data_IF_796057092363
#
_entry.id   IF_796057092363
#
_cell.length_a   1.000
_cell.length_b   1.000
_cell.length_c   1.000
_cell.angle_alpha   90.00
_cell.angle_beta   90.00
_cell.angle_gamma   90.00
#
_symmetry.space_group_name_H-M   'P 1'
#
loop_
_entity.id
_entity.type
_entity.pdbx_description
1 polymer ?
#
# COMPACT_ATOMS: atom_id res chain seq x y z
N UNK A 1 -11.82 15.92 -13.92
CA UNK A 1 -11.86 15.64 -12.28
C UNK A 1 -11.19 16.14 -11.24
N UNK A 2 -11.52 16.85 -10.49
CA UNK A 2 -10.80 16.61 -9.20
C UNK A 2 -10.71 15.96 -7.88
N UNK A 3 -9.84 16.16 -7.40
CA UNK A 3 -8.94 15.24 -6.10
C UNK A 3 -10.57 15.03 -5.22
N UNK A 4 -11.54 16.24 -5.34
CA UNK A 4 -12.77 16.23 -4.10
C UNK A 4 -13.83 15.14 -4.96
N UNK A 5 -13.69 15.02 -6.32
CA UNK A 5 -15.00 13.79 -6.85
C UNK A 5 -14.48 12.99 -6.82
N UNK A 6 -13.39 12.30 -6.13
CA UNK A 6 -12.97 10.79 -5.59
C UNK A 6 -13.91 9.95 -4.68
N UNK A 7 -14.01 8.78 -5.47
CA UNK A 7 -15.28 7.75 -3.88
C UNK A 7 -14.18 6.99 -4.08
N UNK A 8 -13.34 6.50 -2.84
CA UNK A 8 -13.20 5.61 -2.45
C UNK A 8 -13.71 4.36 -1.28
N UNK A 9 -14.62 3.18 -1.79
CA UNK A 9 -15.21 2.53 -0.84
C UNK A 9 -14.24 1.52 -0.12
N UNK A 10 -14.36 1.79 1.08
CA UNK A 10 -13.49 0.95 2.13
C UNK A 10 -14.06 -0.45 1.83
N UNK A 11 -12.96 -1.53 1.90
CA UNK A 11 -13.40 -2.93 1.59
C UNK A 11 -12.23 -3.32 2.18
N UNK A 12 -12.20 -4.46 2.82
CA UNK A 12 -11.06 -5.44 3.24
C UNK A 12 -10.77 -6.57 1.95
N UNK A 13 -9.99 -6.60 1.40
CA UNK A 13 -9.64 -7.74 -0.06
C UNK A 13 -8.74 -9.17 0.27
N UNK A 14 -9.58 -9.64 0.18
CA UNK A 14 -8.39 -11.31 0.22
C UNK A 14 -7.31 -10.95 -0.56
N UNK A 15 -6.51 -11.53 0.21
CA UNK A 15 -4.97 -11.47 -0.47
C UNK A 15 -3.86 -12.94 -0.87
N UNK A 16 -5.14 -13.61 0.25
CA UNK A 16 -4.34 -14.95 0.20
C UNK A 16 -4.01 -15.78 -0.80
N UNK A 17 -2.98 -16.17 -0.59
CA UNK A 17 -2.24 -16.83 -2.36
C UNK A 17 -2.18 -15.95 -3.58
N UNK A 18 -2.27 -14.61 -3.31
CA UNK A 18 -2.15 -13.78 -4.55
C UNK A 18 -1.19 -12.64 -4.01
N UNK A 19 -0.50 -12.92 -5.99
CA UNK A 19 0.96 -12.12 -5.87
C UNK A 19 0.79 -10.53 -5.93
N UNK A 20 1.45 -10.45 -5.15
CA UNK A 20 1.82 -8.54 -4.73
C UNK A 20 3.02 -7.85 -5.21
N UNK A 21 2.86 -6.76 -6.14
CA UNK A 21 4.19 -5.94 -6.88
C UNK A 21 4.11 -4.80 -5.47
N UNK A 22 5.17 -4.58 -5.59
CA UNK A 22 5.36 -3.20 -5.39
C UNK A 22 6.72 -2.48 -6.40
N UNK A 23 6.68 -1.68 -7.10
CA UNK A 23 8.03 -1.16 -7.82
C UNK A 23 8.21 0.53 -7.04
N UNK A 24 9.24 0.16 -6.95
CA UNK A 24 10.28 1.37 -6.13
C UNK A 24 10.91 0.71 -5.15
N UNK A 25 12.45 1.23 -4.84
CA UNK A 25 13.05 1.09 -3.67
C UNK A 25 13.36 1.66 -2.75
N UNK A 26 12.91 3.13 -2.98
CA UNK A 26 13.64 4.57 -2.43
C UNK A 26 12.86 4.42 -0.51
N UNK A 27 12.92 5.73 0.28
CA UNK A 27 12.22 5.70 1.81
C UNK A 27 10.89 5.28 1.32
N UNK A 28 9.89 5.72 0.69
CA UNK A 28 8.46 6.21 0.44
C UNK A 28 7.64 4.61 0.14
N UNK A 29 9.16 3.79 -1.09
CA UNK A 29 8.40 1.92 -1.28
C UNK A 29 8.92 1.38 0.36
N UNK A 30 9.68 1.56 0.77
CA UNK A 30 10.52 1.41 1.91
C UNK A 30 9.28 1.57 2.99
N UNK A 31 8.95 2.17 3.19
CA UNK A 31 7.70 2.69 4.41
C UNK A 31 6.61 1.93 3.91
N UNK A 32 5.92 1.80 2.28
CA UNK A 32 4.70 0.82 2.11
C UNK A 32 5.33 -0.16 2.29
N UNK A 33 5.70 -0.91 2.45
CA UNK A 33 6.79 -2.21 2.03
C UNK A 33 6.77 -2.99 3.54
N UNK A 34 7.28 -1.74 4.92
CA UNK A 34 7.06 -2.27 6.01
C UNK A 34 5.37 -1.98 6.53
N UNK A 35 4.69 -1.70 5.88
CA UNK A 35 3.40 -1.90 6.28
C UNK A 35 2.81 -3.06 5.62
N UNK A 36 2.96 -3.17 4.51
CA UNK A 36 2.34 -4.51 3.74
C UNK A 36 3.42 -6.06 4.90
N UNK A 37 4.06 -5.59 5.02
CA UNK A 37 5.16 -7.03 5.97
C UNK A 37 3.94 -6.98 7.15
N UNK A 38 3.34 -6.63 7.75
CA UNK A 38 2.30 -6.49 8.92
C UNK A 38 1.16 -7.45 8.59
N UNK A 39 0.59 -7.43 6.87
CA UNK A 39 -0.28 -7.99 6.96
C UNK A 39 -0.12 -9.80 5.61
N UNK A 40 1.25 -9.35 5.16
CA UNK A 40 1.02 -9.76 4.16
C UNK A 40 2.72 -10.16 4.04
N UNK A 41 3.38 -11.39 4.12
CA UNK A 41 4.77 -11.96 4.75
C UNK A 41 5.18 -12.79 2.93
N UNK A 42 3.97 -13.35 2.21
CA UNK A 42 4.38 -13.97 1.39
C UNK A 42 3.95 -13.33 -0.25
N UNK A 43 4.36 -13.90 -1.09
CA UNK A 43 4.29 -13.38 -2.71
C UNK A 43 4.01 -12.20 -2.80
N UNK A 44 4.86 -11.46 -1.85
CA UNK A 44 5.40 -10.03 -2.27
C UNK A 44 6.54 -9.72 -2.87
N UNK A 45 6.67 -9.25 -4.13
CA UNK A 45 7.59 -8.79 -4.92
C UNK A 45 8.03 -7.66 -5.00
N UNK A 46 9.28 -6.96 -4.84
CA UNK A 46 9.57 -5.68 -4.52
C UNK A 46 10.79 -5.59 -6.23
N UNK A 47 10.33 -4.54 -7.27
CA UNK A 47 11.25 -4.46 -8.07
C UNK A 47 11.56 -2.53 -8.47
N UNK A 48 13.13 -2.82 -8.15
CA UNK A 48 13.28 -1.30 -8.14
C UNK A 48 15.20 -1.86 -8.87
N UNK A 49 15.60 -0.42 -9.59
CA UNK A 49 16.80 -0.61 -10.09
C UNK A 49 17.87 -0.76 -8.57
N UNK A 50 17.71 -0.68 -6.99
CA UNK A 50 18.00 0.08 -6.23
C UNK A 50 16.98 0.03 -5.06
N UNK A 51 17.84 -0.71 -4.16
CA UNK A 51 17.09 -0.75 -2.58
C UNK A 51 17.50 -0.05 -1.42
N UNK A 52 16.78 0.41 -0.77
CA UNK A 52 17.51 1.12 0.69
C UNK A 52 17.89 -0.29 1.46
N UNK A 53 18.74 -0.07 2.37
CA UNK A 53 19.34 -0.90 3.49
C UNK A 53 18.21 -2.14 4.43
N UNK A 54 17.06 -0.88 4.65
CA UNK A 54 16.25 -1.57 5.43
C UNK A 54 15.04 -1.87 4.24
N UNK A 55 15.23 -1.64 3.24
CA UNK A 55 14.25 -2.68 2.04
C UNK A 55 14.73 -3.93 2.12
N UNK A 56 16.11 -4.14 2.62
CA UNK A 56 16.67 -5.69 2.20
C UNK A 56 16.52 -6.39 3.65
N UNK A 57 16.02 -5.85 4.12
CA UNK A 57 15.86 -6.82 6.14
C UNK A 57 14.12 -7.19 5.77
N UNK A 58 13.21 -6.42 4.80
CA UNK A 58 12.10 -7.08 4.75
C UNK A 58 11.87 -8.62 3.97
N UNK A 59 10.87 -9.26 4.46
CA UNK A 59 10.89 -10.71 3.85
C UNK A 59 10.36 -10.76 2.62
N UNK A 60 10.61 -9.63 1.65
CA UNK A 60 10.05 -10.18 0.04
C UNK A 60 10.75 -10.35 -0.85
N UNK A 61 10.64 -10.92 -1.63
CA UNK A 61 11.37 -11.33 -3.05
C UNK A 61 11.64 -9.63 -3.75
N UNK A 62 12.87 -9.70 -4.05
CA UNK A 62 13.81 -8.87 -4.55
C UNK A 62 13.78 -8.57 -6.08
N UNK A 63 13.69 -7.94 -7.24
CA UNK A 63 14.37 -7.95 -8.33
C UNK A 63 14.71 -6.60 -9.13
N UNK A 64 16.03 -6.92 -8.81
CA UNK A 64 17.13 -5.28 -9.41
C UNK A 64 17.23 -5.40 -11.14
N UNK A 65 16.24 -4.72 -11.21
CA UNK A 65 15.67 -4.19 -12.67
C UNK A 65 14.77 -2.78 -13.08
N UNK A 66 15.24 -2.14 -14.16
CA UNK A 66 14.36 -0.87 -14.28
C UNK A 66 12.79 -1.80 -14.93
N UNK A 67 11.96 -1.17 -14.61
CA UNK A 67 10.88 -1.49 -14.92
C UNK A 67 10.43 -2.08 -16.12
N UNK A 68 9.91 -2.71 -16.86
CA UNK A 68 9.10 -3.06 -17.81
C UNK A 68 7.80 -3.60 -18.17
N UNK A 69 7.03 -3.35 -19.02
CA UNK A 69 5.43 -3.97 -18.95
C UNK A 69 5.28 -5.29 -18.77
N UNK A 70 6.17 -6.05 -19.21
CA UNK A 70 5.92 -7.43 -19.05
C UNK A 70 6.09 -8.04 -17.19
N UNK A 71 6.97 -7.10 -16.46
CA UNK A 71 6.70 -7.79 -15.25
C UNK A 71 5.78 -7.59 -14.00
N UNK A 72 4.41 -7.09 -15.06
CA UNK A 72 3.15 -6.75 -14.24
C UNK A 72 2.79 -8.13 -14.31
N UNK A 73 3.05 -8.93 -15.17
CA UNK A 73 2.35 -10.49 -15.43
C UNK A 73 2.44 -11.11 -14.11
N UNK A 74 0.68 -11.67 -13.89
CA UNK A 74 0.61 -12.78 -13.05
C UNK A 74 0.24 -12.49 -11.50
N UNK A 75 0.30 -10.87 -11.04
CA UNK A 75 0.31 -9.94 -10.32
C UNK A 75 -1.52 -9.34 -10.30
N UNK A 76 -1.96 -9.30 -9.16
CA UNK A 76 -3.09 -8.89 -8.44
C UNK A 76 -3.00 -8.02 -8.32
N UNK A 77 -2.23 -7.60 -6.92
CA UNK A 77 -1.98 -5.76 -6.76
C UNK A 77 -1.11 -5.18 -7.19
N UNK A 78 -0.69 -3.94 -7.64
CA UNK A 78 0.53 -3.45 -7.47
C UNK A 78 0.73 -1.86 -6.66
N UNK A 79 1.65 -1.73 -6.00
CA UNK A 79 2.13 -0.36 -5.49
C UNK A 79 2.91 0.19 -6.24
N UNK A 80 3.02 1.21 -6.61
CA UNK A 80 3.98 1.93 -7.35
C UNK A 80 4.26 3.50 -6.46
N UNK A 81 5.61 3.11 -6.38
CA UNK A 81 6.01 4.29 -5.17
C UNK A 81 7.43 4.37 -5.58
N UNK A 82 7.53 4.83 -7.38
CA UNK A 82 8.86 5.62 -8.21
C UNK A 82 8.61 7.16 -7.19
N UNK A 83 9.80 7.66 -7.62
CA UNK A 83 9.81 8.73 -7.69
C UNK A 83 10.34 9.74 -9.20
N UNK A 84 9.34 8.94 -10.14
CA UNK A 84 9.52 9.36 -11.59
C UNK A 84 7.87 9.38 -11.66
N UNK A 85 7.37 10.34 -12.17
CA UNK A 85 5.73 10.44 -12.19
C UNK A 85 5.38 10.08 -13.37
N UNK A 86 6.34 10.14 -14.69
CA UNK A 86 6.44 9.69 -16.19
C UNK A 86 5.76 8.50 -16.00
N UNK A 87 6.88 7.71 -15.32
CA UNK A 87 7.00 6.34 -15.13
C UNK A 87 5.73 5.90 -14.21
N UNK A 88 5.79 6.09 -12.96
CA UNK A 88 4.38 5.80 -12.32
C UNK A 88 3.14 5.93 -13.39
N UNK A 89 2.98 6.95 -14.21
CA UNK A 89 1.66 7.18 -14.95
C UNK A 89 1.75 6.02 -16.45
N UNK A 90 2.82 5.90 -16.91
CA UNK A 90 2.87 4.87 -17.32
C UNK A 90 2.74 3.22 -16.92
N UNK A 91 3.20 2.93 -16.02
CA UNK A 91 2.51 1.83 -15.08
C UNK A 91 1.30 1.79 -14.54
N UNK A 92 0.34 2.90 -14.32
CA UNK A 92 -0.65 2.56 -14.43
C UNK A 92 -1.26 2.14 -15.34
N UNK A 93 -1.37 3.06 -16.57
CA UNK A 93 -1.52 2.40 -17.87
C UNK A 93 -1.38 1.29 -18.14
N UNK A 94 -0.43 0.75 -18.00
CA UNK A 94 -0.19 -0.49 -18.41
C UNK A 94 -0.59 -1.87 -17.38
N UNK A 95 -0.89 -1.42 -16.22
CA UNK A 95 -1.46 -2.25 -15.05
C UNK A 95 -3.13 -2.53 -15.67
N UNK A 96 -3.86 -1.36 -15.78
CA UNK A 96 -5.05 -0.90 -16.41
C UNK A 96 -5.52 -2.08 -17.36
N UNK A 97 -4.72 -2.15 -18.56
CA UNK A 97 -4.86 -2.79 -19.45
C UNK A 97 -5.02 -4.55 -19.01
N UNK A 98 -4.17 -4.67 -18.15
CA UNK A 98 -3.88 -5.92 -17.77
C UNK A 98 -5.13 -6.08 -16.49
N UNK A 99 -5.95 -5.41 -16.44
CA UNK A 99 -7.21 -5.65 -15.13
C UNK A 99 -6.45 -5.67 -14.10
N UNK A 100 -5.09 -4.85 -13.80
CA UNK A 100 -4.56 -5.33 -12.42
C UNK A 100 -4.48 -4.23 -11.65
N UNK A 101 -5.20 -4.17 -10.13
CA UNK A 101 -5.59 -3.30 -9.58
C UNK A 101 -3.92 -2.25 -9.02
N UNK A 102 -4.15 -0.89 -9.21
CA UNK A 102 -3.29 -0.20 -8.88
C UNK A 102 -3.09 0.52 -7.89
N UNK A 103 -2.37 1.06 -6.61
CA UNK A 103 -2.50 2.40 -5.83
C UNK A 103 -0.60 3.06 -6.45
N UNK A 104 -1.06 4.34 -6.46
CA UNK A 104 0.26 5.11 -6.96
C UNK A 104 0.71 5.93 -5.10
N UNK A 105 1.58 5.68 -5.05
CA UNK A 105 1.89 6.56 -4.16
C UNK A 105 1.78 7.85 -4.16
N UNK A 106 1.12 8.88 -3.53
CA UNK A 106 1.19 10.14 -3.13
C UNK A 106 0.50 10.66 -4.50
N UNK A 107 -0.17 9.57 -5.39
CA UNK A 107 -1.05 10.34 -6.42
C UNK A 107 -2.41 9.37 -6.44
N UNK A 108 -3.48 9.90 -5.91
CA UNK A 108 -5.11 9.39 -5.35
C UNK A 108 -5.47 9.55 -6.81
N UNK A 109 -5.30 10.50 -7.42
CA UNK A 109 -6.13 10.27 -8.75
C UNK A 109 -5.63 9.38 -9.87
N UNK A 110 -4.53 8.59 -9.63
CA UNK A 110 -4.17 7.36 -10.38
C UNK A 110 -4.35 6.05 -9.62
N UNK A 111 -5.03 6.26 -8.29
CA UNK A 111 -5.20 4.93 -7.73
C UNK A 111 -6.71 4.80 -8.39
N UNK A 112 -6.43 2.98 -8.21
CA UNK A 112 -8.05 2.32 -8.56
C UNK A 112 -8.37 2.03 -6.75
N UNK A 113 -7.12 1.44 -6.21
CA UNK A 113 -7.72 1.62 -4.03
C UNK A 113 -6.47 2.40 -3.23
N UNK A 114 -6.77 2.95 -2.27
CA UNK A 114 -5.67 3.88 -1.32
C UNK A 114 -5.59 3.31 0.08
N UNK A 115 -4.43 2.92 0.65
CA UNK A 115 -4.10 2.61 1.72
C UNK A 115 -4.66 3.56 2.33
N UNK A 116 -5.26 3.07 3.98
CA UNK A 116 -6.05 3.56 4.78
C UNK A 116 -5.04 3.78 5.73
N UNK A 117 -4.79 4.53 7.18
CA UNK A 117 -4.26 4.59 8.33
C UNK A 117 -4.29 3.35 9.41
N UNK A 118 -3.86 2.13 9.23
CA UNK A 118 -4.08 1.40 9.62
C UNK A 118 -3.54 0.93 11.13
N UNK A 119 -4.51 0.58 12.14
CA UNK A 119 -4.76 0.19 13.51
C UNK A 119 -4.56 -1.40 13.64
N UNK A 120 -3.59 -2.36 13.97
CA UNK A 120 -3.60 -4.11 13.99
C UNK A 120 -4.05 -4.35 15.27
N UNK A 121 -4.35 -5.05 15.98
CA UNK A 121 -4.45 -5.79 17.12
C UNK A 121 -4.75 -7.02 17.26
N UNK A 122 -4.09 -8.20 17.20
CA UNK A 122 -4.18 -9.47 16.73
C UNK A 122 -5.01 -9.71 15.73
N UNK A 123 -5.81 -10.39 16.19
CA UNK A 123 -7.04 -10.13 14.36
C UNK A 123 -7.68 -8.99 13.93
N UNK A 124 -7.88 -8.23 14.74
CA UNK A 124 -8.50 -6.92 14.75
C UNK A 124 -7.66 -5.79 13.89
N UNK A 125 -8.07 -5.07 12.97
CA UNK A 125 -8.01 -4.41 11.81
C UNK A 125 -8.68 -3.11 12.33
N UNK A 126 -8.45 -1.99 12.34
CA UNK A 126 -9.11 -0.61 12.30
C UNK A 126 -8.77 0.21 11.47
N UNK A 127 -9.38 0.18 10.09
CA UNK A 127 -8.22 1.36 9.38
C UNK A 127 -9.40 2.48 9.08
N UNK A 128 -8.75 3.85 9.02
CA UNK A 128 -9.42 4.71 8.88
C UNK A 128 -9.02 5.70 7.90
N UNK A 129 -9.45 5.82 6.82
CA UNK A 129 -9.55 6.32 5.41
C UNK A 129 -10.13 8.11 5.46
N UNK A 130 -9.41 9.03 5.05
CA UNK A 130 -10.32 10.56 4.83
C UNK A 130 -10.34 10.40 3.34
N UNK A 131 -10.96 9.11 2.53
CA UNK A 131 -11.06 9.38 1.28
C UNK A 131 -10.39 10.17 0.25
N UNK A 132 -8.86 9.79 0.57
CA UNK A 132 -7.89 10.67 -0.10
C UNK A 132 -7.68 11.87 0.29
N UNK A 133 -8.51 12.51 0.91
CA UNK A 133 -8.88 13.82 1.07
C UNK A 133 -7.40 14.49 2.34
N UNK A 134 -7.51 13.61 3.26
CA UNK A 134 -6.32 14.19 4.40
C UNK A 134 -5.52 13.18 5.40
N UNK A 135 -4.82 12.70 4.73
CA UNK A 135 -3.77 11.86 5.05
C UNK A 135 -3.44 12.27 6.50
N UNK A 136 -3.48 13.48 6.77
CA UNK A 136 -2.62 13.70 7.81
C UNK A 136 -3.91 13.08 9.61
N UNK A 137 -5.09 13.63 8.88
CA UNK A 137 -6.13 13.81 9.88
C UNK A 137 -6.20 11.81 10.04
N UNK A 138 -6.40 11.40 9.01
CA UNK A 138 -6.52 9.70 9.19
C UNK A 138 -5.13 9.10 9.92
N UNK A 139 -4.15 9.40 10.32
CA UNK A 139 -3.23 8.84 10.90
C UNK A 139 -3.43 9.30 12.56
N UNK A 140 -3.81 10.62 12.40
CA UNK A 140 -4.08 11.23 14.15
C UNK A 140 -5.07 10.64 14.76
N UNK A 141 -6.34 10.28 13.81
CA UNK A 141 -7.58 9.51 13.84
C UNK A 141 -7.43 7.91 14.63
N UNK A 142 -6.41 7.28 13.62
CA UNK A 142 -6.02 6.18 13.80
C UNK A 142 -4.91 5.95 15.22
N UNK A 143 -4.06 7.27 15.70
CA UNK A 143 -2.84 7.30 16.46
C UNK A 143 -3.87 7.46 17.95
N UNK A 144 -5.08 8.09 18.60
CA UNK A 144 -5.36 8.31 18.91
C UNK A 144 -6.76 7.27 19.72
N UNK A 145 -7.24 6.07 18.13
CA UNK A 145 -7.52 4.77 18.74
C UNK A 145 -6.68 3.88 19.04
N UNK A 146 -5.62 3.93 18.86
CA UNK A 146 -3.88 3.02 19.47
C UNK A 146 -3.86 3.35 21.04
N UNK A 147 -3.94 4.90 21.34
CA UNK A 147 -3.17 5.25 22.47
C UNK A 147 -4.66 4.91 23.13
N UNK A 148 -6.17 5.16 23.29
CA UNK A 148 -7.64 4.55 23.52
C UNK A 148 -7.04 3.44 23.55
N UNK A 149 -6.69 2.31 23.45
CA UNK A 149 -6.59 0.83 23.43
C UNK A 149 -5.37 0.59 24.10
N UNK A 150 -4.20 1.50 24.18
CA UNK A 150 -2.92 0.99 24.97
C UNK A 150 -3.05 1.54 26.68
N UNK A 151 -4.44 2.69 26.77
CA UNK A 151 -4.65 3.09 27.89
C UNK A 151 -5.81 2.19 28.60
N UNK A 152 -6.51 1.40 28.13
CA UNK A 152 -7.56 0.39 28.47
C UNK A 152 -9.14 0.96 28.72
N UNK A 153 -8.94 2.37 27.68
CA UNK A 153 -9.83 2.87 27.41
C UNK A 153 -11.18 2.43 26.88
N UNK A 154 -10.46 1.83 25.20
CA UNK A 154 -10.85 1.49 24.52
C UNK A 154 -10.56 -0.18 24.39
N UNK A 155 -11.27 -1.05 24.70
CA UNK A 155 -11.45 -2.81 25.05
C UNK A 155 -11.68 -3.12 23.43
N UNK A 156 -10.38 -3.62 23.17
CA UNK A 156 -10.81 -4.55 21.72
C UNK A 156 -10.85 -6.40 22.43
N UNK A 157 -10.36 -6.71 23.48
CA UNK A 157 -10.55 -7.78 23.60
C UNK A 157 -11.92 -7.88 24.35
N UNK A 158 -13.03 -8.23 23.36
CA UNK A 158 -14.34 -9.38 24.24
C UNK A 158 -13.95 -10.86 24.14
N UNK A 159 -14.57 -11.39 24.89
CA UNK A 159 -14.20 -12.57 25.43
C UNK A 159 -15.45 -12.98 24.49
#
# INVERSE_FOLDING_TARGET
>A
MQREDLRFLPVSINVTGKKILLIGGGKVATHKASILARFVTENVTVLSPDFTAEMCELPFDRVQKTYEPTDLEGFFLVYVCTGDHALNEQIKADAEQRGILTSVCDAPMLCDFVSPAIFKHDHLTIAVSSNAQNVYQSIAVRDRIAQLSHDGILQLNQS
#
